data_IF_674413611575
#
_entry.id   IF_674413611575
#
_cell.length_a   1.000
_cell.length_b   1.000
_cell.length_c   1.000
_cell.angle_alpha   90.00
_cell.angle_beta   90.00
_cell.angle_gamma   90.00
#
_symmetry.space_group_name_H-M   'P 1'
#
loop_
_entity.id
_entity.type
_entity.pdbx_description
1 polymer ?
#
# COMPACT_ATOMS: atom_id res chain seq x y z
N UNK A 1 34.78 -10.90 8.70
CA UNK A 1 34.58 -11.71 10.36
C UNK A 1 35.42 -13.07 10.48
N UNK A 2 36.53 -13.40 11.04
CA UNK A 2 37.07 -14.81 11.44
C UNK A 2 36.13 -15.25 11.25
N UNK A 3 36.07 -16.56 10.33
CA UNK A 3 35.21 -17.86 10.40
C UNK A 3 35.70 -19.32 10.98
N UNK A 4 34.96 -20.14 11.74
CA UNK A 4 34.75 -21.11 11.64
C UNK A 4 34.90 -21.85 10.90
N UNK A 5 36.00 -23.16 11.20
CA UNK A 5 35.51 -24.84 9.91
C UNK A 5 34.32 -24.56 8.93
N UNK A 6 34.35 -24.18 7.71
CA UNK A 6 33.38 -23.78 6.79
C UNK A 6 32.30 -23.45 6.83
N UNK A 7 32.67 -22.08 7.48
CA UNK A 7 31.95 -21.13 7.91
C UNK A 7 31.58 -19.91 6.98
N UNK A 8 32.54 -20.10 5.70
CA UNK A 8 32.64 -19.22 4.60
C UNK A 8 31.29 -18.34 4.14
N UNK A 9 29.85 -18.72 4.22
CA UNK A 9 28.72 -18.31 4.10
C UNK A 9 27.94 -17.35 4.79
N UNK A 10 27.99 -18.05 5.85
CA UNK A 10 27.15 -17.22 7.16
C UNK A 10 28.00 -16.42 6.97
N UNK A 11 29.37 -16.03 6.77
CA UNK A 11 30.73 -15.05 7.58
C UNK A 11 30.72 -13.90 6.41
N UNK A 12 30.68 -14.42 4.98
CA UNK A 12 30.79 -13.76 3.55
C UNK A 12 29.09 -12.69 3.80
N UNK A 13 27.87 -13.49 4.32
CA UNK A 13 26.38 -12.90 4.51
C UNK A 13 26.67 -11.91 5.33
N UNK A 14 27.39 -12.15 6.89
CA UNK A 14 26.80 -11.23 8.20
C UNK A 14 28.21 -10.35 7.31
N UNK A 15 29.23 -10.14 6.82
CA UNK A 15 29.94 -8.95 6.61
C UNK A 15 29.26 -8.23 4.94
N UNK A 16 28.77 -8.28 4.55
CA UNK A 16 27.56 -7.61 3.60
C UNK A 16 26.53 -7.04 4.00
N UNK A 17 26.28 -7.92 5.21
CA UNK A 17 24.72 -7.24 6.10
C UNK A 17 25.45 -5.88 6.60
N UNK A 18 26.38 -5.77 7.72
CA UNK A 18 27.20 -4.85 8.17
C UNK A 18 27.78 -3.98 7.35
N UNK A 19 27.90 -4.11 5.98
CA UNK A 19 28.73 -3.26 5.08
C UNK A 19 27.75 -2.23 4.74
N UNK A 20 26.04 -3.00 4.50
CA UNK A 20 24.89 -2.35 4.14
C UNK A 20 24.01 -1.25 5.39
N UNK A 21 24.53 -1.59 6.57
CA UNK A 21 24.05 -0.66 8.16
C UNK A 21 25.00 0.16 8.19
N UNK A 22 26.33 -0.35 7.52
CA UNK A 22 26.99 1.07 7.80
C UNK A 22 27.06 2.21 6.65
N UNK A 23 26.97 1.60 5.23
CA UNK A 23 26.82 2.74 4.10
C UNK A 23 25.14 3.38 4.20
N UNK A 24 24.09 2.55 4.73
CA UNK A 24 22.67 2.57 4.42
C UNK A 24 21.75 3.15 6.01
N UNK A 25 21.93 4.39 6.54
CA UNK A 25 21.67 4.76 7.77
C UNK A 25 19.65 4.01 7.63
N UNK A 26 18.97 3.56 6.88
CA UNK A 26 18.00 3.32 7.04
C UNK A 26 17.71 1.32 7.19
N UNK A 27 19.15 0.68 7.22
CA UNK A 27 19.11 -0.74 6.87
C UNK A 27 19.75 -0.81 8.51
N UNK A 28 18.84 -1.40 9.48
CA UNK A 28 19.40 -2.08 10.57
C UNK A 28 19.45 -3.55 11.22
N UNK A 29 20.55 -3.70 11.17
CA UNK A 29 21.17 -5.36 11.58
C UNK A 29 20.63 -5.86 13.00
N UNK A 30 19.83 -6.65 13.37
CA UNK A 30 19.38 -6.58 14.97
C UNK A 30 20.22 -7.72 15.99
N UNK A 31 21.63 -7.98 14.89
CA UNK A 31 22.40 -8.83 15.65
C UNK A 31 23.61 -8.16 15.57
N UNK A 32 24.38 -8.70 16.48
CA UNK A 32 26.13 -7.97 15.73
C UNK A 32 27.03 -8.49 14.84
N UNK A 33 27.70 -7.84 14.02
CA UNK A 33 28.70 -8.33 13.32
C UNK A 33 30.03 -8.95 14.14
N UNK A 34 30.03 -9.44 14.90
CA UNK A 34 31.09 -10.52 15.47
C UNK A 34 31.46 -12.14 15.37
N UNK A 35 32.44 -12.78 16.06
CA UNK A 35 32.84 -13.82 15.88
C UNK A 35 31.79 -14.62 16.61
N UNK A 36 31.24 -16.12 16.00
CA UNK A 36 30.32 -16.83 16.71
C UNK A 36 30.06 -17.83 16.18
N UNK A 37 28.98 -18.45 16.58
CA UNK A 37 28.98 -20.23 15.92
C UNK A 37 27.27 -20.20 16.37
N UNK A 38 26.39 -20.93 15.48
CA UNK A 38 25.43 -21.55 15.30
C UNK A 38 24.59 -21.65 16.64
N UNK A 39 23.71 -21.39 16.83
CA UNK A 39 22.85 -21.10 17.96
C UNK A 39 23.36 -20.02 19.51
N UNK A 40 23.97 -19.03 18.83
CA UNK A 40 24.62 -18.02 19.55
C UNK A 40 23.62 -16.65 19.10
N UNK A 41 23.91 -15.80 19.71
CA UNK A 41 22.65 -14.24 19.41
C UNK A 41 23.83 -13.34 18.43
N UNK A 42 25.52 -13.22 17.60
CA UNK A 42 25.74 -13.19 16.60
C UNK A 42 25.20 -13.40 15.56
N UNK A 43 25.47 -12.13 14.67
CA UNK A 43 24.86 -11.85 13.08
C UNK A 43 25.52 -13.17 12.43
N UNK A 44 26.47 -13.55 12.52
CA UNK A 44 26.82 -14.93 12.06
C UNK A 44 26.38 -16.48 12.84
N UNK A 45 25.78 -16.83 14.11
CA UNK A 45 25.52 -17.35 14.34
C UNK A 45 23.79 -17.69 14.49
N UNK A 46 23.28 -16.92 14.21
CA UNK A 46 21.56 -16.37 13.29
C UNK A 46 22.18 -16.79 11.99
N UNK A 47 22.90 -16.40 11.21
CA UNK A 47 22.98 -16.97 9.54
C UNK A 47 23.42 -18.21 9.24
N UNK A 48 24.02 -19.14 10.56
CA UNK A 48 24.54 -20.17 10.87
C UNK A 48 22.91 -21.18 11.40
N UNK A 49 22.16 -20.95 12.13
CA UNK A 49 21.35 -21.31 12.48
C UNK A 49 20.01 -21.06 10.90
N UNK A 50 19.88 -20.05 10.73
CA UNK A 50 18.87 -19.83 9.15
C UNK A 50 19.36 -20.75 7.84
N UNK A 51 20.89 -20.82 7.63
CA UNK A 51 21.22 -21.22 6.69
C UNK A 51 21.56 -23.47 7.07
N UNK A 52 20.77 -23.70 7.90
CA UNK A 52 20.25 -24.78 8.69
C UNK A 52 22.02 -25.86 8.52
N UNK A 53 23.68 -24.92 9.00
CA UNK A 53 24.32 -25.41 9.20
C UNK A 53 24.60 -26.41 10.14
N UNK A 54 25.06 -27.64 9.38
CA UNK A 54 25.79 -28.61 10.41
C UNK A 54 26.73 -28.49 11.19
N UNK A 55 26.92 -28.26 12.47
CA UNK A 55 27.98 -27.63 13.68
C UNK A 55 28.35 -28.37 14.84
N UNK A 56 29.51 -28.50 14.69
CA UNK A 56 29.86 -29.59 16.79
C UNK A 56 30.75 -28.50 17.75
N UNK A 57 31.75 -27.57 16.92
CA UNK A 57 32.09 -26.93 17.71
C UNK A 57 33.15 -25.74 16.02
N UNK A 58 33.74 -25.22 16.29
CA UNK A 58 34.70 -24.04 15.66
C UNK A 58 35.44 -24.69 14.51
N UNK A 59 35.73 -25.72 15.21
CA UNK A 59 36.53 -27.14 14.32
C UNK A 59 36.01 -27.76 13.33
N UNK A 60 34.50 -28.19 13.78
CA UNK A 60 34.03 -29.20 12.85
C UNK A 60 32.77 -28.87 12.74
N UNK A 61 32.49 -28.35 11.38
CA UNK A 61 31.19 -27.93 10.85
C UNK A 61 31.10 -28.62 9.08
N UNK A 62 30.01 -28.29 8.77
CA UNK A 62 29.65 -28.38 7.27
C UNK A 62 29.62 -27.20 6.41
N UNK A 63 29.68 -27.23 5.46
CA UNK A 63 29.55 -26.11 4.78
C UNK A 63 28.05 -25.98 4.15
N UNK A 64 27.69 -25.08 3.39
CA UNK A 64 26.66 -24.59 3.34
C UNK A 64 26.37 -23.67 2.17
N UNK A 65 25.68 -23.50 1.26
CA UNK A 65 25.11 -22.53 0.48
C UNK A 65 24.36 -21.26 1.11
N UNK A 66 24.44 -20.59 0.78
CA UNK A 66 24.10 -19.37 1.19
C UNK A 66 22.43 -18.65 0.99
N UNK A 67 21.85 -19.09 -0.03
CA UNK A 67 20.76 -18.20 -0.63
C UNK A 67 19.10 -18.75 0.23
N UNK A 68 19.06 -19.61 0.48
CA UNK A 68 17.70 -20.05 1.05
C UNK A 68 17.67 -19.52 2.39
N UNK A 69 18.93 -19.91 3.18
CA UNK A 69 19.11 -19.26 5.05
C UNK A 69 19.32 -17.42 4.61
N UNK A 70 19.96 -17.17 4.14
CA UNK A 70 19.86 -15.78 3.89
C UNK A 70 18.79 -15.02 3.63
N UNK A 71 17.72 -15.64 2.39
CA UNK A 71 16.60 -15.02 2.14
C UNK A 71 15.82 -15.46 3.44
N UNK A 72 15.59 -16.13 3.82
CA UNK A 72 15.11 -16.93 6.40
C UNK A 72 15.65 -15.96 7.43
N UNK A 73 16.94 -15.75 6.96
CA UNK A 73 17.50 -14.72 8.09
C UNK A 73 16.34 -13.15 7.56
N UNK A 74 16.94 -12.45 6.52
CA UNK A 74 15.67 -11.43 6.42
C UNK A 74 14.27 -11.62 6.12
N UNK A 75 13.60 -12.90 6.39
CA UNK A 75 12.17 -12.59 6.31
C UNK A 75 11.97 -12.76 7.74
N UNK A 76 12.84 -13.42 8.84
CA UNK A 76 12.45 -13.86 9.80
C UNK A 76 12.80 -12.34 10.85
N UNK A 77 13.45 -11.42 9.93
CA UNK A 77 13.73 -9.99 10.82
C UNK A 77 13.57 -8.92 10.24
N UNK A 78 12.10 -8.86 9.29
CA UNK A 78 11.39 -8.18 8.58
C UNK A 78 12.05 -7.00 7.64
N UNK A 79 13.33 -7.27 7.11
CA UNK A 79 14.44 -6.87 6.24
C UNK A 79 14.54 -7.13 4.86
N UNK A 80 13.39 -8.01 4.54
CA UNK A 80 13.08 -8.01 3.17
C UNK A 80 12.68 -7.16 2.34
N UNK A 81 12.04 -6.34 3.13
CA UNK A 81 11.03 -4.52 2.95
C UNK A 81 12.11 -4.02 2.90
N UNK A 82 13.54 -3.82 3.06
CA UNK A 82 14.27 -2.51 3.28
C UNK A 82 15.21 -3.44 2.24
N UNK A 83 15.80 -4.39 2.20
CA UNK A 83 16.88 -5.48 1.67
C UNK A 83 16.67 -6.34 0.23
N UNK A 84 17.19 -5.78 -1.22
CA UNK A 84 16.96 -6.55 -2.37
C UNK A 84 18.03 -7.20 -2.00
N UNK A 85 17.93 -8.22 -2.84
CA UNK A 85 18.79 -9.92 -2.84
C UNK A 85 18.39 -10.30 -4.55
N UNK A 86 19.97 -9.93 -5.08
CA UNK A 86 19.83 -10.64 -6.59
C UNK A 86 21.15 -11.62 -6.97
N UNK A 87 21.10 -12.23 -7.97
CA UNK A 87 22.31 -13.34 -7.93
C UNK A 87 22.38 -13.73 -9.32
N UNK A 88 23.38 -14.36 -9.54
CA UNK A 88 24.00 -14.96 -10.72
C UNK A 88 24.18 -16.25 -10.86
N UNK A 89 23.95 -17.08 -11.44
CA UNK A 89 24.43 -18.48 -11.31
C UNK A 89 23.34 -19.79 -10.96
N UNK A 90 23.68 -21.02 -10.97
CA UNK A 90 22.62 -22.10 -11.00
C UNK A 90 23.41 -23.07 -10.02
N UNK A 91 24.21 -23.34 -9.60
CA UNK A 91 24.77 -23.81 -8.22
C UNK A 91 24.44 -23.89 -7.60
N UNK A 92 23.50 -23.50 -6.60
CA UNK A 92 23.27 -22.82 -5.21
C UNK A 92 21.30 -23.49 -5.70
N UNK A 93 20.99 -25.38 -4.69
CA UNK A 93 20.29 -25.55 -5.08
C UNK A 93 18.94 -24.86 -4.11
N UNK A 94 19.37 -24.15 -3.31
CA UNK A 94 18.63 -23.31 -2.39
C UNK A 94 17.04 -22.56 -3.19
N UNK A 95 15.95 -22.25 -2.00
CA UNK A 95 14.77 -21.66 -2.92
C UNK A 95 15.19 -20.00 -3.02
N UNK A 96 15.27 -19.29 -4.26
CA UNK A 96 14.95 -18.16 -4.34
C UNK A 96 14.08 -17.21 -3.69
N UNK A 97 12.77 -18.29 -3.34
CA UNK A 97 11.91 -17.36 -2.63
C UNK A 97 11.53 -17.85 -0.92
N UNK A 98 11.46 -17.34 -0.20
CA UNK A 98 10.94 -17.95 1.29
C UNK A 98 10.29 -16.54 1.95
N UNK A 99 9.14 -16.98 2.24
CA UNK A 99 8.40 -16.35 3.46
C UNK A 99 7.85 -15.06 1.96
N UNK A 100 7.91 -13.93 2.67
CA UNK A 100 7.75 -12.79 1.70
C UNK A 100 8.97 -12.69 1.44
N UNK A 101 10.09 -13.40 1.42
CA UNK A 101 11.38 -12.56 0.61
C UNK A 101 11.98 -13.29 -0.76
N UNK A 102 11.52 -12.59 -1.94
CA UNK A 102 12.72 -13.01 -2.73
C UNK A 102 13.67 -12.21 -3.59
N UNK A 103 14.88 -13.55 -4.00
CA UNK A 103 15.85 -13.12 -5.07
C UNK A 103 15.35 -13.35 -6.24
N UNK A 104 15.68 -11.68 -7.08
CA UNK A 104 16.03 -12.03 -8.21
C UNK A 104 17.36 -12.60 -9.18
N UNK A 105 16.77 -13.57 -9.51
CA UNK A 105 17.70 -14.23 -10.47
C UNK A 105 18.38 -13.12 -12.00
N UNK A 106 19.12 -13.17 -12.08
CA UNK A 106 19.61 -11.94 -12.97
C UNK A 106 20.24 -12.78 -14.42
N UNK A 107 20.66 -14.11 -14.28
CA UNK A 107 20.82 -14.63 -15.31
C UNK A 107 22.31 -15.94 -14.88
N UNK A 108 22.94 -15.98 -15.59
CA UNK A 108 24.46 -16.63 -15.93
C UNK A 108 25.94 -15.51 -15.24
N UNK A 109 26.61 -15.96 -14.75
CA UNK A 109 27.53 -15.61 -14.30
C UNK A 109 28.26 -14.51 -15.04
N UNK A 110 28.46 -12.96 -15.06
CA UNK A 110 29.15 -11.82 -16.08
C UNK A 110 29.72 -11.43 -15.17
N UNK A 111 31.25 -10.94 -15.82
CA UNK A 111 32.32 -9.87 -15.07
C UNK A 111 31.49 -8.51 -14.99
N UNK A 112 30.85 -7.83 -15.92
CA UNK A 112 29.98 -6.77 -16.23
C UNK A 112 28.77 -6.48 -15.00
N UNK A 113 28.29 -7.63 -14.82
CA UNK A 113 27.75 -7.57 -13.05
C UNK A 113 28.23 -7.60 -12.42
N UNK A 114 29.21 -8.21 -12.19
CA UNK A 114 29.93 -8.34 -10.72
C UNK A 114 30.09 -6.91 -10.63
N UNK A 115 30.84 -5.91 -11.57
CA UNK A 115 31.83 -4.46 -11.31
C UNK A 115 30.04 -3.37 -11.47
N UNK A 116 29.05 -3.85 -12.04
CA UNK A 116 27.86 -2.66 -12.36
C UNK A 116 27.71 -3.07 -10.87
N UNK A 117 27.04 -3.63 -9.78
CA UNK A 117 26.95 -3.68 -8.86
C UNK A 117 27.56 -3.17 -7.85
N UNK A 118 29.28 -3.19 -7.76
CA UNK A 118 29.81 -2.78 -7.19
C UNK A 118 29.64 -1.16 -6.92
N UNK A 119 30.01 -0.55 -8.59
CA UNK A 119 30.29 0.55 -8.52
C UNK A 119 28.42 0.97 -8.11
N UNK A 120 27.34 0.38 -8.24
CA UNK A 120 26.15 0.91 -7.40
C UNK A 120 26.15 0.88 -6.41
N UNK A 121 27.59 0.55 -5.56
CA UNK A 121 27.72 0.42 -3.80
C UNK A 121 27.24 -0.57 -3.83
N UNK A 122 26.09 -1.62 -4.12
CA UNK A 122 25.89 -2.94 -3.57
C UNK A 122 26.71 -3.52 -2.99
N UNK A 123 26.48 -4.53 -1.90
CA UNK A 123 26.90 -5.20 -1.56
C UNK A 123 27.66 -6.58 -2.62
N UNK A 124 28.47 -7.48 -3.03
CA UNK A 124 28.70 -8.74 -4.15
C UNK A 124 29.36 -9.52 -3.01
N UNK A 125 28.67 -11.10 -2.84
CA UNK A 125 29.30 -12.14 -2.23
C UNK A 125 29.71 -12.80 -3.42
N UNK A 126 30.69 -14.06 -3.58
CA UNK A 126 30.87 -14.99 -4.56
C UNK A 126 30.84 -16.28 -3.89
N UNK A 127 30.66 -17.13 -4.71
CA UNK A 127 31.36 -18.70 -4.42
C UNK A 127 32.61 -19.09 -5.42
N UNK A 128 33.45 -19.40 -5.13
CA UNK A 128 34.70 -19.84 -5.42
C UNK A 128 34.68 -21.00 -5.05
N UNK A 129 34.93 -21.86 -6.80
CA UNK A 129 34.85 -23.32 -7.14
C UNK A 129 36.38 -23.32 -7.46
N UNK A 130 36.86 -24.40 -6.49
CA UNK A 130 38.53 -24.48 -6.61
C UNK A 130 38.81 -25.82 -7.14
N UNK A 131 39.45 -25.81 -8.12
CA UNK A 131 40.11 -26.82 -8.72
C UNK A 131 40.00 -28.17 -8.47
N UNK A 132 40.87 -28.70 -7.44
CA UNK A 132 40.90 -29.83 -6.51
C UNK A 132 39.73 -29.95 -5.60
N UNK A 133 38.82 -29.55 -5.67
CA UNK A 133 37.49 -29.60 -5.29
C UNK A 133 37.42 -28.88 -3.79
N UNK A 134 36.42 -28.53 -3.55
CA UNK A 134 36.01 -27.19 -2.00
C UNK A 134 35.43 -26.07 -2.64
N UNK A 135 34.73 -25.16 -2.06
CA UNK A 135 34.16 -23.96 -2.67
C UNK A 135 34.55 -22.88 -1.22
N UNK A 136 34.76 -21.62 -1.54
CA UNK A 136 35.00 -20.30 -0.42
C UNK A 136 33.69 -19.69 -1.03
N UNK A 137 32.80 -18.97 0.19
CA UNK A 137 32.23 -17.66 0.08
C UNK A 137 32.49 -16.54 0.33
N UNK A 138 32.99 -15.78 -0.35
CA UNK A 138 33.45 -14.20 -0.15
C UNK A 138 32.55 -13.23 -0.40
N UNK A 139 33.01 -12.13 0.75
CA UNK A 139 32.54 -11.09 0.23
C UNK A 139 33.47 -10.02 -0.85
N UNK A 140 33.26 -9.21 -2.02
CA UNK A 140 34.04 -8.58 -2.76
C UNK A 140 34.04 -7.59 -2.02
N UNK A 141 35.29 -6.88 -1.86
CA UNK A 141 35.88 -5.47 -1.79
C UNK A 141 36.28 -4.44 -2.52
N UNK A 142 36.30 -5.40 -3.71
CA UNK A 142 36.59 -4.56 -5.17
C UNK A 142 36.83 -5.05 -6.34
N UNK A 143 36.00 -4.60 -7.43
CA UNK A 143 36.41 -5.62 -8.52
C UNK A 143 36.70 -4.53 -9.29
N UNK A 144 37.53 -5.02 -10.74
CA UNK A 144 38.14 -4.08 -12.08
C UNK A 144 38.63 -4.40 -12.93
N UNK A 145 39.29 -3.76 -13.84
CA UNK A 145 40.22 -4.11 -14.55
C UNK A 145 41.70 -3.53 -14.37
N UNK A 146 42.64 -4.03 -14.60
CA UNK A 146 43.90 -3.58 -14.22
C UNK A 146 44.48 -3.86 -15.96
N UNK A 147 45.06 -2.83 -16.70
CA UNK A 147 45.30 -2.79 -17.88
C UNK A 147 44.68 -3.87 -19.08
N UNK A 148 43.26 -3.92 -18.64
CA UNK A 148 42.00 -4.22 -19.29
C UNK A 148 41.93 -5.49 -19.31
N UNK A 149 42.34 -6.06 -18.05
CA UNK A 149 42.46 -7.90 -17.31
C UNK A 149 41.28 -7.33 -16.39
N UNK A 150 40.31 -8.49 -16.06
CA UNK A 150 39.58 -8.22 -14.79
C UNK A 150 40.27 -8.85 -13.65
N UNK A 151 40.09 -8.17 -13.03
CA UNK A 151 40.32 -8.22 -11.44
C UNK A 151 38.60 -8.40 -10.36
N UNK A 152 39.14 -9.45 -8.86
CA UNK A 152 38.61 -9.03 -7.83
C UNK A 152 39.82 -8.85 -6.82
N UNK A 153 39.09 -8.23 -5.78
CA UNK A 153 39.26 -8.58 -4.94
C UNK A 153 38.52 -8.78 -3.44
N UNK A 154 38.88 -9.97 -2.19
CA UNK A 154 38.01 -9.99 -1.18
C UNK A 154 38.95 -10.11 -0.03
N UNK A 155 38.46 -9.99 1.12
CA UNK A 155 39.43 -10.05 2.91
C UNK A 155 38.65 -12.29 3.02
N UNK A 156 39.76 -12.81 2.74
CA UNK A 156 39.28 -14.31 3.16
C UNK A 156 40.24 -14.56 4.60
N UNK A 157 39.67 -15.33 5.49
CA UNK A 157 40.22 -15.90 6.18
C UNK A 157 40.96 -17.50 5.38
N UNK A 158 42.52 -17.52 5.27
CA UNK A 158 43.15 -18.15 4.50
C UNK A 158 43.38 -19.50 5.27
N UNK A 159 42.90 -19.59 6.71
CA UNK A 159 43.15 -20.33 7.68
C UNK A 159 42.30 -21.25 8.35
N UNK A 160 41.06 -20.97 7.65
CA UNK A 160 40.09 -22.15 7.67
C UNK A 160 40.12 -23.37 7.69
N UNK A 161 41.45 -24.15 7.79
CA UNK A 161 41.38 -25.41 8.19
C UNK A 161 42.11 -25.66 9.64
N UNK A 162 41.10 -26.92 9.34
CA UNK A 162 40.76 -27.52 10.82
C UNK A 162 42.50 -27.75 11.30
N UNK A 163 43.48 -27.21 11.01
CA UNK A 163 44.98 -27.76 11.91
C UNK A 163 45.63 -25.98 12.32
N UNK A 164 45.57 -26.59 13.26
CA UNK A 164 46.39 -25.32 14.01
C UNK A 164 46.17 -23.72 14.41
N UNK A 165 45.26 -23.45 14.10
CA UNK A 165 43.97 -22.39 15.18
C UNK A 165 43.04 -22.84 15.51
N UNK A 166 42.61 -23.33 16.56
CA UNK A 166 41.43 -23.84 17.34
C UNK A 166 40.65 -22.69 17.74
N UNK A 167 41.55 -21.59 17.98
CA UNK A 167 40.76 -20.30 18.17
C UNK A 167 40.84 -19.27 17.35
N UNK A 168 41.14 -19.53 16.12
CA UNK A 168 40.35 -18.77 14.85
C UNK A 168 41.43 -17.01 15.15
N UNK A 169 42.42 -16.92 15.47
CA UNK A 169 42.87 -16.21 15.75
C UNK A 169 44.23 -15.50 14.84
N UNK A 170 44.11 -16.21 13.56
CA UNK A 170 45.09 -16.20 12.26
C UNK A 170 44.28 -15.96 11.10
N UNK A 171 44.68 -15.23 10.07
CA UNK A 171 44.72 -15.54 8.49
C UNK A 171 43.26 -14.09 7.96
N UNK A 172 42.87 -13.57 8.88
CA UNK A 172 41.77 -12.58 8.47
C UNK A 172 42.45 -11.15 8.08
N UNK A 173 43.92 -10.72 8.29
CA UNK A 173 44.94 -9.51 7.75
C UNK A 173 44.89 -9.55 6.03
N UNK A 174 45.05 -10.56 5.42
CA UNK A 174 45.28 -10.37 3.80
C UNK A 174 44.21 -9.96 2.92
N UNK A 175 44.30 -8.98 1.97
CA UNK A 175 43.59 -8.82 0.84
C UNK A 175 44.07 -10.11 0.03
N UNK A 176 43.07 -10.61 -0.38
CA UNK A 176 43.50 -11.59 -1.95
C UNK A 176 42.62 -11.10 -3.09
N UNK A 177 43.79 -11.05 -3.87
CA UNK A 177 43.58 -10.49 -5.65
C UNK A 177 43.65 -11.99 -6.30
N UNK A 178 42.62 -11.53 -7.34
CA UNK A 178 42.46 -12.89 -8.45
C UNK A 178 42.25 -11.95 -9.69
N UNK A 179 43.02 -12.37 -10.67
CA UNK A 179 42.70 -12.24 -11.65
C UNK A 179 41.94 -12.95 -12.65
N UNK A 180 41.11 -12.35 -13.61
CA UNK A 180 39.82 -13.42 -14.15
C UNK A 180 39.90 -13.53 -15.27
N UNK A 181 39.41 -14.56 -16.61
CA UNK A 181 38.86 -14.62 -17.97
C UNK A 181 37.18 -15.14 -17.77
N UNK A 182 36.60 -14.15 -18.70
CA UNK A 182 35.37 -13.77 -18.91
C UNK A 182 35.24 -14.58 -19.67
N UNK A 183 34.38 -15.78 -20.66
CA UNK A 183 34.45 -16.20 -21.61
C UNK A 183 32.89 -16.35 -21.97
N UNK A 184 32.15 -15.41 -21.50
CA UNK A 184 31.02 -14.67 -21.88
C UNK A 184 30.26 -15.19 -22.53
N UNK A 185 30.28 -17.04 -21.60
CA UNK A 185 29.07 -18.13 -21.33
C UNK A 185 28.69 -18.40 -20.04
N UNK A 186 29.14 -17.37 -19.18
CA UNK A 186 28.50 -18.06 -17.77
C UNK A 186 29.71 -18.24 -17.02
N UNK A 187 31.59 -18.76 -17.21
CA UNK A 187 32.32 -19.03 -16.53
C UNK A 187 33.73 -17.91 -16.40
N UNK A 188 33.26 -17.16 -15.29
CA UNK A 188 34.81 -16.24 -14.95
C UNK A 188 35.92 -17.48 -14.12
N UNK A 189 36.72 -17.48 -14.67
CA UNK A 189 38.31 -18.31 -13.88
C UNK A 189 39.02 -17.74 -13.32
N UNK A 190 39.57 -18.41 -12.80
CA UNK A 190 40.90 -17.54 -12.17
C UNK A 190 42.50 -17.62 -13.05
N UNK A 191 42.84 -16.74 -13.39
CA UNK A 191 44.24 -16.83 -13.97
C UNK A 191 45.59 -15.92 -13.32
N UNK A 192 46.60 -16.69 -14.08
CA UNK A 192 47.87 -15.68 -13.45
C UNK A 192 48.42 -16.13 -12.22
N UNK A 193 49.00 -15.05 -11.86
CA UNK A 193 49.40 -15.28 -10.36
C UNK A 193 48.17 -14.21 -9.47
N UNK A 194 47.54 -15.30 -8.88
CA UNK A 194 46.70 -14.79 -8.37
C UNK A 194 46.42 -15.47 -6.47
N UNK A 195 46.11 -14.76 -5.68
CA UNK A 195 46.12 -15.59 -4.38
C UNK A 195 45.09 -16.73 -4.45
N UNK A 196 43.55 -16.83 -5.17
CA UNK A 196 43.19 -17.54 -5.42
C UNK A 196 43.73 -18.83 -6.60
N UNK A 197 43.56 -20.40 -6.38
CA UNK A 197 44.17 -21.53 -7.33
C UNK A 197 44.19 -21.15 -8.79
N UNK A 198 44.69 -20.87 -9.63
CA UNK A 198 44.76 -20.55 -10.92
C UNK A 198 43.35 -21.89 -11.43
N UNK A 199 42.21 -21.72 -11.89
CA UNK A 199 41.21 -22.19 -12.73
C UNK A 199 40.04 -22.62 -11.27
N UNK A 200 40.02 -21.55 -10.14
CA UNK A 200 39.21 -21.23 -9.90
C UNK A 200 37.49 -20.80 -10.37
N UNK A 201 36.92 -21.24 -9.88
CA UNK A 201 35.26 -20.61 -10.78
C UNK A 201 34.87 -19.82 -10.15
N UNK A 202 34.03 -18.81 -10.30
CA UNK A 202 33.08 -18.09 -10.22
C UNK A 202 31.71 -19.02 -10.14
N UNK A 203 31.14 -19.70 -9.20
CA UNK A 203 29.81 -20.73 -9.41
C UNK A 203 29.05 -19.51 -9.31
N UNK A 204 28.86 -18.85 -7.99
CA UNK A 204 27.78 -18.20 -7.81
C UNK A 204 27.79 -16.68 -7.44
N UNK A 205 26.88 -15.60 -8.15
CA UNK A 205 27.35 -14.18 -7.29
C UNK A 205 25.71 -14.07 -7.06
N UNK A 206 26.01 -13.23 -5.55
CA UNK A 206 25.05 -12.45 -4.88
C UNK A 206 24.90 -10.91 -5.14
N UNK A 207 23.89 -10.72 -5.54
CA UNK A 207 24.33 -8.77 -4.67
C UNK A 207 22.90 -8.82 -3.57
N UNK A 208 23.22 -7.77 -2.56
CA UNK A 208 22.50 -6.91 -1.58
C UNK A 208 22.59 -5.67 -1.87
N UNK A 209 21.38 -5.12 -2.10
CA UNK A 209 20.94 -3.52 -1.75
C UNK A 209 20.01 -2.84 -1.14
N UNK A 210 19.91 -1.77 -0.88
CA UNK A 210 18.32 -0.95 0.05
C UNK A 210 17.59 -1.13 -1.15
N UNK A 211 16.30 -1.72 -0.69
CA UNK A 211 14.99 -1.01 -0.96
C UNK A 211 14.65 -0.17 -0.95
N UNK A 212 14.42 1.24 -1.86
CA UNK A 212 14.21 2.59 -1.95
C UNK A 212 12.47 2.41 -2.08
N UNK A 213 11.38 2.35 -1.58
CA UNK A 213 9.97 2.43 -1.93
C UNK A 213 9.70 3.02 -2.87
N UNK A 214 8.76 3.34 -3.48
CA UNK A 214 8.34 3.96 -4.76
C UNK A 214 7.82 5.27 -4.40
N UNK A 215 8.32 6.39 -5.23
CA UNK A 215 7.76 7.45 -5.02
C UNK A 215 6.08 7.63 -4.47
N UNK A 216 6.24 9.02 -3.58
CA UNK A 216 4.67 9.18 -3.73
C UNK A 216 4.05 9.21 -4.54
N UNK A 217 2.98 8.67 -4.70
CA UNK A 217 1.89 9.21 -5.85
C UNK A 217 0.68 10.53 -6.13
N UNK A 218 0.61 10.52 -7.48
CA UNK A 218 0.01 11.99 -7.33
C UNK A 218 -1.23 11.98 -6.75
N UNK A 219 -1.66 13.05 -6.18
CA UNK A 219 -3.19 13.05 -5.51
C UNK A 219 -4.44 12.21 -6.61
N UNK A 220 -5.48 11.54 -6.13
CA UNK A 220 -6.52 10.58 -6.94
C UNK A 220 -6.94 11.85 -7.75
N UNK A 221 -7.23 11.25 -8.27
CA UNK A 221 -8.66 11.85 -9.56
C UNK A 221 -9.93 11.29 -9.56
N UNK A 222 -10.70 11.97 -9.99
CA UNK A 222 -12.20 11.19 -9.81
C UNK A 222 -13.44 12.20 -9.30
N UNK A 223 -14.44 12.10 -9.39
CA UNK A 223 -15.84 12.57 -9.22
C UNK A 223 -15.51 13.07 -7.76
N UNK A 224 -15.81 13.90 -7.34
CA UNK A 224 -15.97 14.94 -5.95
C UNK A 224 -17.05 14.85 -5.07
N UNK A 225 -18.08 14.61 -5.48
CA UNK A 225 -19.33 14.90 -5.33
C UNK A 225 -20.30 13.76 -5.80
N UNK A 226 -20.64 12.38 -5.07
CA UNK A 226 -21.20 11.51 -5.56
C UNK A 226 -22.86 10.87 -4.96
N UNK A 227 -23.63 10.66 -5.24
CA UNK A 227 -24.84 9.97 -4.18
C UNK A 227 -24.30 8.71 -3.60
N UNK A 228 -24.80 8.28 -2.82
CA UNK A 228 -24.59 6.86 -1.59
C UNK A 228 -25.00 6.34 -2.55
N UNK A 229 -24.45 4.94 -2.71
CA UNK A 229 -24.85 3.74 -3.05
C UNK A 229 -24.77 4.08 -5.04
N UNK A 230 -23.83 4.79 -5.33
CA UNK A 230 -23.48 4.48 -6.61
C UNK A 230 -22.13 4.34 -6.60
N UNK A 231 -21.21 3.70 -7.64
CA UNK A 231 -20.31 3.41 -7.73
C UNK A 231 -19.88 4.02 -8.83
N UNK A 232 -18.14 5.00 -8.38
CA UNK A 232 -17.52 5.91 -9.11
C UNK A 232 -16.01 4.92 -9.43
N UNK A 233 -15.30 5.31 -10.60
CA UNK A 233 -14.05 5.16 -10.32
C UNK A 233 -13.06 6.10 -10.09
N UNK A 234 -12.23 5.80 -9.71
CA UNK A 234 -10.90 6.96 -8.88
C UNK A 234 -9.80 6.12 -9.28
N UNK A 235 -8.75 7.17 -9.97
CA UNK A 235 -7.35 6.27 -10.59
C UNK A 235 -6.26 7.93 -9.82
N UNK A 236 -4.79 7.29 -10.60
CA UNK A 236 -3.64 8.05 -10.54
C UNK A 236 -2.77 7.70 -11.18
N UNK A 237 -2.04 8.79 -11.22
CA UNK A 237 -0.79 8.34 -12.83
C UNK A 237 0.08 7.28 -11.93
N UNK A 238 0.39 6.48 -12.72
CA UNK A 238 1.36 5.18 -12.38
C UNK A 238 2.82 6.48 -11.57
N UNK A 239 2.87 5.29 -10.45
CA UNK A 239 3.90 5.77 -9.46
C UNK A 239 5.31 4.73 -10.12
N UNK A 240 6.70 6.03 -9.80
CA UNK A 240 7.64 4.89 -10.17
C UNK A 240 8.58 4.92 -9.50
N UNK A 241 9.10 3.53 -9.01
CA UNK A 241 10.45 2.91 -8.28
C UNK A 241 11.68 4.59 -8.31
N UNK A 242 12.34 4.77 -7.14
CA UNK A 242 13.82 5.01 -7.67
C UNK A 242 14.56 4.17 -8.11
N UNK A 243 14.49 2.96 -8.22
CA UNK A 243 15.65 2.03 -8.14
C UNK A 243 15.32 1.40 -9.50
N UNK A 244 14.12 1.70 -10.45
CA UNK A 244 13.47 1.21 -11.54
C UNK A 244 13.04 -0.11 -11.23
N UNK A 245 12.76 -0.52 -9.69
CA UNK A 245 11.42 -1.66 -9.59
C UNK A 245 10.44 -1.58 -9.85
N UNK A 246 9.37 -2.57 -10.40
CA UNK A 246 8.33 -2.85 -10.58
C UNK A 246 7.38 -2.25 -9.61
N UNK A 247 6.61 -1.40 -9.39
CA UNK A 247 5.31 -1.28 -8.65
C UNK A 247 4.60 -2.09 -9.10
N UNK A 248 3.82 -3.03 -7.76
CA UNK A 248 3.05 -4.34 -8.13
C UNK A 248 2.15 -3.85 -7.78
N UNK A 249 2.03 -2.95 -6.47
CA UNK A 249 0.15 -2.55 -5.93
C UNK A 249 0.27 -1.14 -5.51
N UNK A 250 -1.48 -1.10 -5.87
CA UNK A 250 -1.64 0.18 -5.23
C UNK A 250 -2.73 0.03 -4.45
N UNK A 251 -2.38 0.74 -2.89
CA UNK A 251 -3.51 0.51 -1.73
C UNK A 251 -3.99 1.80 -1.84
N UNK A 252 -5.63 1.62 -1.32
CA UNK A 252 -6.47 2.81 -1.58
C UNK A 252 -7.29 3.09 -0.25
N UNK A 253 -7.15 4.24 0.03
CA UNK A 253 -7.79 4.93 1.36
C UNK A 253 -9.13 5.65 0.91
N UNK A 254 -10.52 5.06 1.15
CA UNK A 254 -11.66 5.69 0.81
C UNK A 254 -12.14 6.59 1.81
N UNK A 255 -11.69 6.40 2.75
CA UNK A 255 -12.62 6.32 4.38
C UNK A 255 -11.64 7.78 5.25
N UNK A 256 -10.41 7.81 5.04
CA UNK A 256 -9.43 8.66 5.58
C UNK A 256 -8.71 8.16 6.69
N UNK A 257 -9.33 6.75 7.06
CA UNK A 257 -8.55 6.13 8.29
C UNK A 257 -6.88 5.73 8.57
N UNK A 258 -6.27 6.35 7.32
CA UNK A 258 -4.60 5.85 7.10
C UNK A 258 -4.48 4.67 6.85
N UNK A 259 -5.41 3.44 6.61
CA UNK A 259 -5.29 1.85 6.19
C UNK A 259 -5.97 1.64 4.51
N UNK A 260 -5.48 1.28 3.88
CA UNK A 260 -5.83 0.29 2.86
C UNK A 260 -7.55 -0.15 3.17
N UNK A 261 -8.23 -0.10 2.58
CA UNK A 261 -9.23 0.14 2.08
C UNK A 261 -9.47 -1.29 1.02
N UNK A 262 -8.94 -0.91 -0.13
CA UNK A 262 -8.76 -1.53 -1.45
C UNK A 262 -6.67 -1.70 -1.94
N UNK A 263 -6.96 -3.48 -2.85
CA UNK A 263 -5.43 -3.00 -2.97
C UNK A 263 -5.69 -3.23 -4.65
N UNK A 264 -5.29 -2.74 -5.70
CA UNK A 264 -4.66 -2.69 -6.81
C UNK A 264 -3.98 -3.14 -7.61
N UNK A 265 -3.65 -3.84 -9.09
CA UNK A 265 -2.28 -4.06 -9.61
C UNK A 265 -2.02 -2.90 -10.39
N UNK A 266 -2.98 -2.23 -10.32
CA UNK A 266 -2.91 -0.69 -11.35
C UNK A 266 -3.52 0.20 -11.04
N UNK A 267 -3.45 1.43 -11.17
CA UNK A 267 -3.48 2.63 -10.76
C UNK A 267 -4.97 3.41 -10.71
N UNK A 268 -5.85 2.49 -10.84
CA UNK A 268 -7.60 2.34 -10.98
C UNK A 268 -8.42 1.46 -10.32
N UNK A 269 -9.02 2.10 -9.87
CA UNK A 269 -10.26 1.38 -8.95
C UNK A 269 -11.32 2.19 -8.50
N UNK A 270 -12.41 1.37 -8.65
CA UNK A 270 -14.16 1.54 -8.44
C UNK A 270 -14.41 1.81 -6.58
N UNK A 271 -15.07 2.19 -6.16
CA UNK A 271 -15.49 2.96 -5.03
C UNK A 271 -16.98 3.21 -4.78
N UNK A 272 -17.46 2.74 -3.77
CA UNK A 272 -19.11 3.13 -3.41
C UNK A 272 -18.96 3.12 -1.68
N UNK A 273 -19.82 4.40 -1.77
CA UNK A 273 -20.15 4.85 0.22
C UNK A 273 -21.26 4.79 0.42
N UNK A 274 -21.99 4.06 1.71
CA UNK A 274 -22.69 3.53 2.15
C UNK A 274 -23.17 4.34 2.51
N UNK A 275 -22.73 5.89 3.66
CA UNK A 275 -22.94 6.58 3.88
C UNK A 275 -22.63 7.83 3.40
N UNK A 276 -23.37 9.04 3.92
CA UNK A 276 -23.28 10.68 3.49
C UNK A 276 -22.40 11.22 4.39
N UNK A 277 -21.59 12.19 3.98
CA UNK A 277 -20.25 12.39 4.38
C UNK A 277 -19.18 13.41 3.50
N UNK A 278 -18.31 13.50 3.98
CA UNK A 278 -17.29 13.83 3.33
C UNK A 278 -15.89 12.99 3.54
N UNK A 279 -15.60 12.36 2.28
CA UNK A 279 -14.18 11.64 2.58
C UNK A 279 -12.88 12.01 1.92
N UNK A 280 -11.88 11.73 2.44
CA UNK A 280 -10.64 12.26 1.75
C UNK A 280 -10.12 10.99 0.99
N UNK A 281 -10.01 10.61 -0.09
CA UNK A 281 -9.46 9.56 -0.89
C UNK A 281 -8.30 9.70 -0.87
N UNK A 282 -7.37 8.36 -0.64
CA UNK A 282 -5.94 8.61 -0.76
C UNK A 282 -5.45 7.55 -1.46
N UNK A 283 -3.94 7.02 -2.08
CA UNK A 283 -3.31 6.06 -2.66
C UNK A 283 -1.81 6.10 -2.25
N UNK A 284 -1.81 4.95 -2.02
CA UNK A 284 0.32 4.33 -1.80
C UNK A 284 0.56 3.79 -2.48
N UNK A 285 1.63 3.14 -3.14
CA UNK A 285 2.03 2.27 -3.80
C UNK A 285 2.87 1.76 -3.41
N UNK A 286 3.47 0.10 -3.57
CA UNK A 286 4.46 -0.97 -3.10
C UNK A 286 4.88 -1.39 -3.79
N UNK A 287 6.05 -1.84 -4.18
CA UNK A 287 7.10 -2.20 -5.26
C UNK A 287 7.04 -4.04 -4.96
N UNK A 288 8.25 -4.71 -5.99
CA UNK A 288 7.91 -6.11 -6.20
C UNK A 288 8.69 -6.75 -4.81
N UNK A 289 9.51 -5.85 -3.93
CA UNK A 289 9.98 -6.48 -2.87
C UNK A 289 9.06 -6.35 -1.43
N UNK A 290 8.15 -5.06 -1.49
CA UNK A 290 7.54 -5.15 -0.94
C UNK A 290 7.95 -3.58 0.67
N UNK A 291 8.46 -2.99 -0.48
CA UNK A 291 8.54 -1.39 0.50
C UNK A 291 7.74 -0.76 -0.28
N UNK A 292 7.04 0.32 0.79
CA UNK A 292 5.99 0.74 0.67
C UNK A 292 5.94 2.68 0.70
N UNK A 293 5.55 3.17 -0.07
CA UNK A 293 5.61 4.76 -0.73
C UNK A 293 4.58 5.42 0.65
N UNK A 294 4.56 6.93 0.65
CA UNK A 294 4.10 7.20 1.51
C UNK A 294 2.58 7.63 1.09
N UNK A 295 1.30 7.77 1.70
CA UNK A 295 0.08 8.11 1.17
C UNK A 295 0.41 9.54 0.56
N UNK A 296 -0.09 9.39 -0.77
CA UNK A 296 -0.95 11.29 -1.89
C UNK A 296 -1.57 11.74 -0.63
N UNK A 297 -1.72 12.78 -1.58
CA UNK A 297 -2.57 13.67 -1.10
C UNK A 297 -4.16 13.43 -1.31
N UNK A 298 -4.76 14.23 -0.36
CA UNK A 298 -6.07 13.74 -0.31
C UNK A 298 -6.87 14.60 -1.09
N UNK A 299 -7.82 13.16 -1.94
CA UNK A 299 -8.97 14.22 -2.63
C UNK A 299 -9.92 14.27 -1.78
N UNK A 300 -10.86 15.33 -1.78
CA UNK A 300 -12.15 15.52 -0.73
C UNK A 300 -13.01 15.12 -1.82
N UNK A 301 -14.09 13.97 -1.70
CA UNK A 301 -15.17 13.54 -2.13
C UNK A 301 -16.67 13.90 -0.96
N UNK A 302 -17.67 14.23 -1.90
CA UNK A 302 -18.57 14.68 -1.17
C UNK A 302 -19.89 13.78 -1.12
N UNK A 303 -20.38 12.80 -0.46
CA UNK A 303 -21.02 11.96 -0.68
C UNK A 303 -22.52 12.26 -0.02
N UNK A 304 -23.39 12.25 -0.87
CA UNK A 304 -24.49 12.90 -1.00
C UNK A 304 -25.45 12.00 -0.86
N UNK A 305 -26.97 11.97 0.11
CA UNK A 305 -27.54 11.08 -0.04
C UNK A 305 -29.07 11.91 -0.78
N UNK A 306 -30.04 10.99 -1.87
CA UNK A 306 -30.85 11.35 -2.11
C UNK A 306 -32.19 11.55 -0.86
N UNK A 307 -33.15 12.22 -0.46
CA UNK A 307 -34.25 12.50 0.11
C UNK A 307 -35.55 12.06 -0.52
N UNK A 308 -36.11 11.30 -0.06
CA UNK A 308 -37.55 10.83 -0.23
C UNK A 308 -38.58 11.08 0.54
N UNK A 309 -39.35 11.87 0.19
CA UNK A 309 -40.38 12.57 1.43
C UNK A 309 -41.58 12.16 0.51
N UNK A 310 -42.69 10.78 1.26
CA UNK A 310 -43.84 10.66 0.97
C UNK A 310 -44.61 11.24 1.62
N UNK A 311 -45.78 11.51 1.70
CA UNK A 311 -46.92 11.67 2.44
C UNK A 311 -48.47 12.00 1.88
N UNK A 312 -49.46 11.76 2.64
CA UNK A 312 -50.89 11.74 2.52
C UNK A 312 -51.39 11.88 3.63
N UNK A 313 -52.29 12.32 3.88
CA UNK A 313 -53.15 12.48 5.09
C UNK A 313 -54.00 14.01 5.59
N UNK A 314 -55.06 13.87 6.23
CA UNK A 314 -56.01 14.89 6.87
C UNK A 314 -55.05 15.88 7.92
N UNK A 315 -55.34 16.84 8.20
CA UNK A 315 -54.71 17.84 8.98
C UNK A 315 -56.20 18.06 9.80
N UNK A 316 -56.14 18.38 10.94
CA UNK A 316 -57.56 18.98 11.29
C UNK A 316 -57.87 20.21 11.21
N UNK A 317 -58.64 20.59 10.97
CA UNK A 317 -59.41 22.35 10.39
C UNK A 317 -61.37 21.97 11.27
N UNK A 318 -61.77 22.34 11.89
CA UNK A 318 -63.46 22.29 12.46
C UNK A 318 -64.39 21.66 11.93
N UNK A 319 -63.79 20.83 10.70
CA UNK A 319 -64.73 19.68 9.74
C UNK A 319 -63.70 18.83 9.50
N UNK A 320 -63.09 18.71 9.39
CA UNK A 320 -61.69 17.24 8.88
C UNK A 320 -61.65 17.20 7.40
N UNK A 321 -61.77 18.45 6.61
CA UNK A 321 -62.24 18.60 4.92
C UNK A 321 -60.59 19.04 4.57
N UNK A 322 -59.55 19.17 5.38
CA UNK A 322 -58.26 19.51 4.95
C UNK A 322 -57.44 18.29 4.35
N UNK A 323 -57.11 17.86 2.96
CA UNK A 323 -56.31 17.33 2.29
C UNK A 323 -55.08 17.29 1.77
N UNK A 324 -53.98 17.16 2.50
CA UNK A 324 -52.53 16.99 1.75
C UNK A 324 -52.07 16.12 1.21
N UNK A 325 -51.54 15.80 -0.24
CA UNK A 325 -50.63 15.02 -0.38
C UNK A 325 -49.25 15.32 -1.14
N UNK A 326 -47.94 14.99 -0.59
CA UNK A 326 -47.06 15.35 -1.30
C UNK A 326 -46.07 14.28 -1.44
N UNK A 327 -45.05 14.60 -2.86
CA UNK A 327 -44.17 13.47 -3.27
C UNK A 327 -43.15 14.20 -3.89
N UNK A 328 -42.20 14.34 -2.84
CA UNK A 328 -40.83 14.98 -3.09
C UNK A 328 -40.01 13.89 -3.06
N UNK A 329 -39.17 13.82 -4.43
CA UNK A 329 -37.56 12.79 -4.58
C UNK A 329 -36.98 14.39 -5.12
N UNK A 330 -36.28 14.62 -3.26
CA UNK A 330 -35.20 15.32 -3.67
C UNK A 330 -33.47 14.58 -3.75
N UNK A 331 -32.83 15.22 -4.93
CA UNK A 331 -31.59 14.93 -5.33
C UNK A 331 -30.86 16.00 -4.25
N UNK A 332 -29.93 16.15 -3.50
CA UNK A 332 -29.00 17.37 -3.91
C UNK A 332 -28.16 16.92 -4.70
N UNK A 333 -28.48 18.24 -5.62
CA UNK A 333 -29.09 19.26 -6.17
C UNK A 333 -30.42 19.37 -6.77
N UNK A 334 -30.69 18.74 -7.54
CA UNK A 334 -32.25 18.39 -8.52
C UNK A 334 -33.31 17.91 -7.47
N UNK A 335 -33.85 19.68 -6.80
CA UNK A 335 -35.33 18.91 -6.10
C UNK A 335 -35.90 18.93 -7.06
N UNK A 336 -36.68 18.06 -7.37
CA UNK A 336 -38.34 17.70 -7.92
C UNK A 336 -39.47 17.24 -6.94
N UNK A 337 -40.71 18.06 -7.05
CA UNK A 337 -41.60 17.56 -5.95
C UNK A 337 -42.72 17.86 -6.20
N UNK A 338 -44.22 17.15 -5.90
CA UNK A 338 -45.20 17.45 -6.29
C UNK A 338 -45.99 17.73 -4.88
N UNK A 339 -46.87 18.93 -4.74
CA UNK A 339 -47.59 19.35 -3.42
C UNK A 339 -48.87 19.17 -4.39
N UNK A 340 -49.83 19.11 -3.29
CA UNK A 340 -51.11 19.03 -3.97
C UNK A 340 -51.76 19.49 -1.86
N UNK A 341 -52.48 20.53 -1.97
CA UNK A 341 -53.03 20.99 -0.69
C UNK A 341 -54.97 21.40 -1.10
N UNK A 342 -55.30 20.68 -0.48
CA UNK A 342 -56.84 21.37 -0.85
C UNK A 342 -57.29 21.46 0.71
N UNK A 343 -58.46 22.23 0.80
CA UNK A 343 -59.11 22.64 2.46
C UNK A 343 -60.91 23.26 1.66
N UNK A 344 -61.43 22.18 1.66
CA UNK A 344 -63.14 22.44 1.05
C UNK A 344 -63.24 23.53 1.70
N UNK A 345 -63.39 23.82 3.45
CA UNK A 345 -63.82 24.81 4.25
C UNK A 345 -63.49 26.42 4.05
N UNK A 346 -62.09 26.32 3.65
CA UNK A 346 -61.24 27.63 3.24
C UNK A 346 -61.00 27.78 1.75
N UNK A 347 -62.09 27.21 1.13
CA UNK A 347 -61.53 27.01 -0.40
C UNK A 347 -60.45 27.46 -1.08
N UNK A 348 -59.69 26.40 -0.25
CA UNK A 348 -58.31 26.45 -0.65
C UNK A 348 -58.34 25.01 -2.13
N UNK A 349 -57.45 25.73 -2.69
CA UNK A 349 -57.21 24.64 -3.63
C UNK A 349 -55.57 24.90 -4.63
N UNK A 350 -54.60 23.97 -4.25
CA UNK A 350 -53.30 24.47 -4.64
C UNK A 350 -52.00 23.88 -4.92
N UNK A 351 -51.91 23.21 -6.00
CA UNK A 351 -50.84 22.47 -6.21
C UNK A 351 -49.37 23.39 -6.79
N UNK A 352 -48.37 22.30 -6.77
CA UNK A 352 -46.93 22.95 -7.11
C UNK A 352 -46.45 21.58 -7.64
N UNK A 353 -45.30 21.59 -8.73
CA UNK A 353 -44.55 20.89 -9.25
C UNK A 353 -42.87 21.59 -8.87
N UNK A 354 -42.81 22.47 -8.35
CA UNK A 354 -41.66 22.79 -8.62
C UNK A 354 -41.22 22.72 -6.71
N UNK A 355 -39.99 22.45 -6.78
CA UNK A 355 -39.33 22.83 -5.01
C UNK A 355 -38.04 23.69 -5.61
N UNK A 356 -37.87 24.94 -4.69
CA UNK A 356 -36.68 26.08 -5.10
C UNK A 356 -35.87 25.57 -3.68
N UNK A 357 -36.28 25.11 -2.56
CA UNK A 357 -35.27 25.19 -1.59
C UNK A 357 -35.93 24.29 -0.54
N UNK A 358 -35.11 23.84 0.39
CA UNK A 358 -35.31 22.26 0.47
C UNK A 358 -33.87 22.44 2.78
N UNK A 359 -34.48 22.28 3.08
CA UNK A 359 -33.63 21.89 4.33
C UNK A 359 -33.75 21.00 5.11
N UNK A 360 -33.02 19.81 5.35
CA UNK A 360 -33.40 19.05 6.43
C UNK A 360 -32.73 19.08 7.68
N UNK A 361 -33.39 19.64 8.42
CA UNK A 361 -33.01 19.70 9.70
C UNK A 361 -33.62 18.38 10.47
N UNK A 362 -33.28 18.22 11.62
CA UNK A 362 -33.98 17.54 12.92
C UNK A 362 -34.49 18.15 13.62
N UNK A 363 -35.84 18.28 13.97
CA UNK A 363 -36.97 17.27 13.74
C UNK A 363 -37.27 17.45 12.28
N UNK A 364 -37.07 18.36 11.62
CA UNK A 364 -38.20 18.45 10.67
C UNK A 364 -37.69 19.28 9.37
N UNK A 365 -38.65 18.86 8.16
CA UNK A 365 -37.97 19.33 7.09
C UNK A 365 -38.54 20.10 6.18
N UNK A 366 -37.93 21.34 5.79
CA UNK A 366 -38.59 22.39 4.92
C UNK A 366 -38.47 22.72 3.89
N UNK A 367 -39.72 22.79 3.07
CA UNK A 367 -40.45 22.98 1.55
C UNK A 367 -40.89 24.22 1.69
N UNK A 368 -39.60 24.58 0.27
CA UNK A 368 -40.11 25.99 -0.13
C UNK A 368 -40.16 26.03 -1.73
N UNK A 369 -41.34 26.60 -2.55
CA UNK A 369 -41.09 26.69 -3.91
C UNK A 369 -42.46 27.33 -4.30
N UNK A 370 -42.19 27.55 -5.76
CA UNK A 370 -43.72 28.29 -6.30
C UNK A 370 -44.73 27.30 -5.99
N UNK A 371 -45.84 28.19 -6.44
CA UNK A 371 -47.75 27.32 -5.93
C UNK A 371 -48.35 28.12 -7.48
N UNK A 372 -49.57 27.57 -7.58
CA UNK A 372 -50.60 27.96 -8.63
C UNK A 372 -51.87 27.18 -7.55
N UNK A 373 -53.10 28.57 -7.67
CA UNK A 373 -53.67 27.77 -6.61
C UNK A 373 -54.54 29.06 -6.44
N UNK A 374 -56.04 28.80 -5.53
CA UNK A 374 -56.21 30.08 -4.84
C UNK A 374 -57.27 29.50 -3.35
N UNK A 375 -56.54 30.78 -2.34
CA UNK A 375 -57.36 30.78 -1.32
C UNK A 375 -58.39 31.79 -1.41
N UNK A 376 -60.21 31.06 -1.38
CA UNK A 376 -60.75 32.09 -1.65
C UNK A 376 -60.82 32.81 -2.80
N UNK A 377 -60.87 34.00 -3.07
CA UNK A 377 -60.98 34.58 -4.27
C UNK A 377 -59.77 35.28 -4.50
N UNK A 378 -58.05 34.84 -3.43
CA UNK A 378 -57.02 35.42 -3.79
C UNK A 378 -55.98 34.27 -4.16
N UNK A 379 -54.98 34.45 -5.05
CA UNK A 379 -54.17 33.66 -6.07
C UNK A 379 -53.05 33.44 -4.98
N UNK A 380 -52.56 32.46 -5.03
CA UNK A 380 -51.15 31.70 -4.19
C UNK A 380 -50.40 31.53 -5.46
N UNK A 381 -48.97 32.64 -4.99
CA UNK A 381 -47.97 32.53 -5.45
C UNK A 381 -46.71 31.86 -5.16
N UNK A 382 -46.56 31.49 -3.49
CA UNK A 382 -45.55 30.65 -3.13
C UNK A 382 -46.15 29.79 -1.98
N UNK A 383 -45.18 28.63 -1.75
CA UNK A 383 -45.68 27.92 -0.50
C UNK A 383 -44.43 27.91 0.29
N UNK A 384 -44.91 27.18 1.96
CA UNK A 384 -43.47 26.80 2.95
C UNK A 384 -44.09 26.14 3.63
N UNK A 385 -43.52 24.45 3.36
CA UNK A 385 -44.54 23.67 4.04
C UNK A 385 -43.37 22.93 5.40
N UNK A 386 -43.59 22.48 6.13
CA UNK A 386 -43.24 22.32 7.54
C UNK A 386 -43.07 20.53 7.45
N UNK A 387 -42.93 19.57 7.96
CA UNK A 387 -42.97 18.34 7.96
C UNK A 387 -42.06 17.59 9.21
N UNK A 388 -42.81 17.27 10.08
CA UNK A 388 -41.82 16.13 11.14
C UNK A 388 -42.57 14.74 11.44
N UNK A 389 -41.70 13.59 10.54
CA UNK A 389 -41.58 12.21 10.81
C UNK A 389 -41.54 11.77 12.40
N UNK A 390 -42.28 11.30 12.90
CA UNK A 390 -42.82 10.92 14.52
C UNK A 390 -43.01 10.06 14.68
N UNK A 391 -43.05 9.14 13.69
CA UNK A 391 -42.57 7.51 13.71
C UNK A 391 -44.79 6.81 14.18
N UNK A 392 -45.35 6.98 13.28
CA UNK A 392 -46.43 6.14 13.16
C UNK A 392 -48.42 6.80 12.78
N UNK A 393 -48.57 6.19 12.36
CA UNK A 393 -50.35 6.96 11.96
C UNK A 393 -50.81 7.98 13.01
N UNK A 394 -50.90 9.15 12.91
CA UNK A 394 -51.45 10.07 14.12
C UNK A 394 -50.40 10.91 14.48
N UNK A 395 -49.43 10.36 14.18
CA UNK A 395 -48.04 11.09 15.12
C UNK A 395 -47.25 12.61 14.29
N UNK A 396 -47.10 12.49 13.00
CA UNK A 396 -46.59 13.44 12.40
C UNK A 396 -46.76 14.77 11.99
N UNK A 397 -46.42 15.80 12.10
CA UNK A 397 -46.90 17.03 12.14
C UNK A 397 -46.63 17.38 10.81
N UNK A 398 -47.79 18.47 10.17
CA UNK A 398 -47.79 18.83 8.73
C UNK A 398 -48.37 20.74 9.39
N UNK A 399 -46.96 21.76 8.42
CA UNK A 399 -47.60 22.92 8.57
C UNK A 399 -47.61 23.04 7.15
N UNK A 400 -48.79 23.83 7.09
CA UNK A 400 -48.55 24.91 5.21
C UNK A 400 -48.75 26.56 6.11
N UNK A 401 -48.10 26.86 5.00
CA UNK A 401 -48.00 28.27 4.42
C UNK A 401 -48.33 29.00 3.12
N UNK A 402 -49.32 29.52 2.57
CA UNK A 402 -49.39 29.94 1.40
C UNK A 402 -49.50 31.65 1.13
N UNK A 403 -48.50 32.01 0.12
CA UNK A 403 -48.53 33.56 0.36
C UNK A 403 -48.23 34.14 -1.17
N UNK A 404 -48.90 35.26 -1.23
CA UNK A 404 -49.34 36.01 -2.45
C UNK A 404 -48.25 36.31 -3.27
N UNK A 405 -48.52 37.13 -4.24
CA UNK A 405 -47.26 37.08 -5.40
C UNK A 405 -46.16 38.45 -4.47
N UNK A 406 -46.86 39.32 -3.51
CA UNK A 406 -46.22 40.07 -2.79
C UNK A 406 -45.55 39.89 -1.61
N UNK A 407 -45.39 38.42 -1.32
CA UNK A 407 -45.18 37.84 -0.20
C UNK A 407 -46.05 37.63 0.94
N UNK A 408 -46.90 38.29 0.49
CA UNK A 408 -47.98 38.32 2.14
C UNK A 408 -48.47 36.69 2.63
N UNK A 409 -48.93 36.32 3.81
CA UNK A 409 -49.48 34.88 3.82
C UNK A 409 -50.73 35.46 4.16
N UNK A 410 -51.25 34.40 3.40
CA UNK A 410 -53.12 34.33 2.85
C UNK A 410 -53.74 33.39 3.75
N UNK A 411 -52.44 32.36 3.93
CA UNK A 411 -53.36 31.10 4.18
C UNK A 411 -52.56 30.13 5.33
N UNK A 412 -52.71 29.88 6.33
CA UNK A 412 -51.39 28.71 6.99
C UNK A 412 -52.70 28.09 8.12
N UNK A 413 -52.62 26.22 7.92
CA UNK A 413 -53.21 25.44 8.25
C UNK A 413 -51.81 24.56 8.95
N UNK A 414 -51.94 23.78 10.00
CA UNK A 414 -51.29 22.86 10.41
C UNK A 414 -51.88 22.25 11.79
N UNK A 415 -50.98 20.93 11.99
CA UNK A 415 -51.46 19.95 12.80
C UNK A 415 -51.18 18.53 12.34
N UNK A 416 -51.18 17.71 13.81
CA UNK A 416 -51.24 16.11 13.39
C UNK A 416 -51.96 15.51 11.91
N UNK A 417 -51.13 15.05 11.37
CA UNK A 417 -52.07 14.33 10.29
C UNK A 417 -52.74 13.26 10.82
N UNK A 418 -54.15 12.92 10.16
CA UNK A 418 -55.06 12.12 10.26
C UNK A 418 -55.26 11.23 8.95
N UNK A 419 -55.69 9.89 9.45
CA UNK A 419 -55.38 8.68 8.11
C UNK A 419 -54.90 8.82 7.29
N UNK A 420 -53.59 8.76 7.92
CA UNK A 420 -51.88 9.31 6.87
C UNK A 420 -50.99 9.04 7.34
N UNK A 421 -49.74 9.38 6.79
CA UNK A 421 -48.10 9.34 7.36
C UNK A 421 -47.33 10.27 6.47
N UNK A 422 -46.65 10.42 7.23
CA UNK A 422 -44.95 11.11 6.66
C UNK A 422 -44.34 9.73 6.06
N UNK A 423 -42.91 10.13 5.05
CA UNK A 423 -42.09 9.01 5.13
C UNK A 423 -41.42 9.91 4.73
N UNK A 424 -39.74 9.68 5.62
CA UNK A 424 -38.51 10.42 5.29
C UNK A 424 -37.35 9.55 4.78
N UNK A 425 -36.89 9.02 3.80
CA UNK A 425 -35.58 7.99 3.72
C UNK A 425 -34.49 8.91 2.70
#
# INVERSE_FOLDING_TARGET
>A
IQAACNQCAPAAVANSLQYLENTFPKIKIPHENKKGLKGDDTLVGQLDTAMGRQVENRMKGRGVWPLEGKLRYLDQNNLGQVIKVKYQGTADPGSNAVGRVTAKNMGKVSFEFIVDEICSREDVELVLRYPNNGAHAVELTCAGYICGIPFIRHLSDLQQTCQGDPQDKLGCDRTCQSFLVDDGKGNLTVVGPSHDPVGTRIEMVYSQSPNEPPKKPDKPVGPTKVMRGESKTYETNPATDPDGDKVQEYEWDFDGDGKADKVTDKPIVTNTWSKKGTYGVRVRARDEYGAVSKWSDALTVNVLAKIKIIGLGLIPAANEQGLAMFAVVASLPDQKGKLIYRDRAAKVNVRSINVEWFWPGPPAVILEGEAKGKVGNREVARYRVYLEDNDGAGADFFRIMLFDKNGKLIYMNEGLLRRGNIWIE
#
